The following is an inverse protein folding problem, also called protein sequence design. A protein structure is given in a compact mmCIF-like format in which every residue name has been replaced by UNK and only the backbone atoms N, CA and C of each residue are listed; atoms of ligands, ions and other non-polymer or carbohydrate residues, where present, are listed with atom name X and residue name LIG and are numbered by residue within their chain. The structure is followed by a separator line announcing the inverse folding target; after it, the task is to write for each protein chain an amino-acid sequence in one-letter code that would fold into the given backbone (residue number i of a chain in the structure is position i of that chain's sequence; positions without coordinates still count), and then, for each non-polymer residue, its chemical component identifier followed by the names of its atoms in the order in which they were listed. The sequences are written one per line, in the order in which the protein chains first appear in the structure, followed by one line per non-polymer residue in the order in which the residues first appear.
data_IF_348215086149
#
_entry.id   IF_348215086149
#
_cell.length_a   1.000
_cell.length_b   1.000
_cell.length_c   1.000
_cell.angle_alpha   90.00
_cell.angle_beta   90.00
_cell.angle_gamma   90.00
#
_symmetry.space_group_name_H-M   'P 1'
#
loop_
_entity.id
_entity.type
_entity.pdbx_description
1 polymer ?
#
# COMPACT_ATOMS: atom_id res chain seq x y z
N UNK A 1 30.91 -13.33 -26.76
CA UNK A 1 29.60 -13.96 -25.70
C UNK A 1 29.09 -13.06 -24.69
N UNK A 2 27.86 -12.24 -25.01
CA UNK A 2 27.41 -11.44 -24.61
C UNK A 2 27.08 -11.97 -22.94
N UNK A 3 27.19 -11.62 -21.62
CA UNK A 3 26.48 -12.26 -20.75
C UNK A 3 25.32 -11.93 -20.45
N UNK A 4 24.30 -12.92 -20.45
CA UNK A 4 23.09 -12.50 -20.08
C UNK A 4 23.06 -11.71 -18.51
N UNK A 5 22.86 -9.97 -18.46
CA UNK A 5 23.09 -8.89 -17.65
C UNK A 5 21.87 -9.77 -16.79
N UNK A 6 21.64 -10.24 -15.69
CA UNK A 6 20.83 -10.66 -14.96
C UNK A 6 20.08 -9.59 -14.21
N UNK A 7 19.05 -9.61 -15.14
CA UNK A 7 18.09 -8.20 -15.19
C UNK A 7 17.47 -8.91 -13.41
N UNK A 8 18.28 -7.72 -12.74
CA UNK A 8 17.34 -7.77 -10.87
C UNK A 8 16.42 -8.05 -11.31
N UNK A 9 15.65 -9.77 -10.35
CA UNK A 9 14.53 -10.29 -10.86
C UNK A 9 13.46 -9.01 -9.96
N UNK A 10 13.22 -7.89 -10.92
CA UNK A 10 12.36 -6.57 -10.93
C UNK A 10 11.11 -6.92 -10.10
N UNK A 11 11.18 -6.91 -8.19
CA UNK A 11 10.01 -6.96 -8.25
C UNK A 11 9.09 -7.31 -8.35
N UNK A 12 8.87 -8.86 -8.23
CA UNK A 12 7.58 -9.75 -8.50
C UNK A 12 6.34 -9.37 -8.32
N UNK A 13 5.90 -8.50 -7.33
CA UNK A 13 4.61 -7.92 -6.67
C UNK A 13 3.65 -7.84 -7.91
N UNK A 14 2.60 -8.45 -7.95
CA UNK A 14 1.25 -8.16 -8.81
C UNK A 14 0.98 -6.59 -8.56
N UNK A 15 0.99 -5.63 -10.22
CA UNK A 15 0.46 -4.39 -10.12
C UNK A 15 -0.51 -4.21 -9.18
N UNK A 16 -1.85 -5.14 -8.83
CA UNK A 16 -2.79 -4.38 -8.00
C UNK A 16 -1.90 -4.40 -6.51
N UNK A 17 -1.04 -4.59 -6.03
CA UNK A 17 -0.29 -4.64 -4.78
C UNK A 17 0.22 -3.52 -4.37
N UNK A 18 1.28 -3.41 -5.99
CA UNK A 18 1.87 -1.82 -6.09
C UNK A 18 0.91 -0.97 -5.85
N UNK A 19 -0.12 -0.83 -6.67
CA UNK A 19 -1.22 0.26 -6.69
C UNK A 19 -1.84 0.78 -5.53
N UNK A 20 -2.09 -0.67 -4.28
CA UNK A 20 -2.27 -0.49 -2.81
C UNK A 20 -1.12 0.06 -2.43
N UNK A 21 0.41 -0.30 -2.43
CA UNK A 21 1.46 0.27 -1.15
C UNK A 21 1.65 1.96 -1.98
N UNK A 22 1.07 2.27 -3.64
CA UNK A 22 1.20 3.59 -3.97
C UNK A 22 0.44 4.64 -3.08
N UNK A 23 -0.94 3.76 -3.36
CA UNK A 23 -2.18 4.35 -2.44
C UNK A 23 -2.14 4.89 -1.03
N UNK A 24 -0.94 4.14 -0.46
CA UNK A 24 -1.09 4.06 1.00
C UNK A 24 -0.49 4.97 1.27
N UNK A 25 1.15 4.76 0.39
CA UNK A 25 2.06 6.09 0.75
C UNK A 25 1.63 7.61 0.82
N UNK A 26 0.72 7.92 -0.81
CA UNK A 26 -0.02 9.08 -0.85
C UNK A 26 -0.73 9.41 0.39
N UNK A 27 -1.53 8.67 0.80
CA UNK A 27 -2.64 8.58 2.16
C UNK A 27 -1.95 9.14 3.28
N UNK A 28 -0.19 8.53 3.52
CA UNK A 28 0.03 9.13 4.48
C UNK A 28 1.25 10.27 4.45
N UNK A 29 1.10 10.47 2.99
CA UNK A 29 2.34 12.20 2.85
C UNK A 29 0.83 13.38 2.93
N UNK A 30 -0.59 12.63 2.70
CA UNK A 30 -1.54 13.27 2.59
C UNK A 30 -1.98 14.08 4.24
N UNK A 31 -1.83 13.11 5.12
CA UNK A 31 -2.07 13.06 6.34
C UNK A 31 -0.85 13.92 7.17
N UNK A 32 0.34 13.46 6.96
CA UNK A 32 2.07 14.16 7.38
C UNK A 32 1.39 16.06 7.48
N UNK A 33 1.19 15.99 5.99
CA UNK A 33 0.96 17.23 4.91
C UNK A 33 -0.22 18.08 5.80
N UNK A 34 -1.40 17.63 6.24
CA UNK A 34 -2.51 18.50 6.95
C UNK A 34 -2.05 18.43 8.26
N UNK A 35 -1.24 17.59 8.87
CA UNK A 35 -0.81 17.94 10.43
C UNK A 35 0.08 18.66 10.24
N UNK A 36 0.89 19.18 9.42
CA UNK A 36 1.95 20.06 8.91
C UNK A 36 1.27 21.08 8.88
N UNK A 37 0.14 21.64 7.83
CA UNK A 37 -0.42 22.81 8.03
C UNK A 37 -1.42 23.50 9.06
N UNK A 38 -1.59 22.29 9.88
CA UNK A 38 -2.27 22.81 11.49
C UNK A 38 -1.48 22.88 11.99
N UNK A 39 -0.15 22.81 12.06
CA UNK A 39 1.27 23.29 13.05
C UNK A 39 1.64 24.54 12.34
N UNK A 40 1.89 24.77 11.43
CA UNK A 40 2.49 25.94 10.96
C UNK A 40 2.47 27.52 11.41
N UNK A 41 1.00 27.34 12.18
CA UNK A 41 1.19 29.11 12.84
C UNK A 41 1.52 28.85 14.00
N UNK A 42 1.22 28.28 14.49
CA UNK A 42 1.88 27.79 16.29
C UNK A 42 3.67 27.50 15.80
N UNK A 43 3.99 27.18 14.96
CA UNK A 43 5.43 27.10 14.30
C UNK A 43 5.79 28.79 14.11
N UNK A 44 5.40 29.42 13.55
CA UNK A 44 5.05 30.65 12.98
C UNK A 44 4.83 31.69 13.60
N UNK A 45 4.53 31.77 14.93
CA UNK A 45 4.22 32.96 15.97
C UNK A 45 5.29 32.80 17.30
N UNK A 46 5.74 31.03 17.42
CA UNK A 46 6.92 30.82 18.04
C UNK A 46 8.71 31.51 17.28
N UNK A 47 8.74 31.84 16.42
CA UNK A 47 9.25 32.23 15.95
C UNK A 47 9.52 33.43 15.53
N UNK A 48 8.35 34.28 15.40
CA UNK A 48 8.05 36.04 15.27
C UNK A 48 8.40 36.10 16.74
N UNK A 49 8.80 35.75 17.91
CA UNK A 49 9.40 36.61 19.23
C UNK A 49 8.32 37.44 19.39
N UNK A 50 6.93 36.70 19.48
CA UNK A 50 5.91 37.93 20.44
C UNK A 50 5.79 36.96 21.79
N UNK A 51 6.39 37.54 22.69
CA UNK A 51 6.57 37.45 24.35
C UNK A 51 5.34 36.62 24.92
N UNK A 52 4.32 37.04 24.32
CA UNK A 52 2.91 36.10 24.50
C UNK A 52 2.64 34.52 24.56
N UNK A 53 3.64 33.90 25.28
CA UNK A 53 3.23 32.23 25.70
C UNK A 53 1.49 32.59 25.72
N UNK A 54 1.00 31.85 24.47
CA UNK A 54 -0.25 31.40 24.66
C UNK A 54 -0.74 30.29 25.44
N UNK A 55 -0.79 30.57 26.86
CA UNK A 55 -1.02 29.60 27.59
C UNK A 55 -1.92 28.37 27.83
N UNK A 56 -2.93 28.81 26.76
CA UNK A 56 -4.33 28.00 26.60
C UNK A 56 -4.62 27.49 25.08
N UNK A 57 -3.61 27.26 24.04
CA UNK A 57 -3.37 26.77 23.29
C UNK A 57 -3.63 25.15 23.30
N UNK A 58 -4.69 24.42 23.19
CA UNK A 58 -4.72 22.96 23.08
C UNK A 58 -4.12 22.27 22.53
N UNK A 59 -2.90 21.89 22.57
CA UNK A 59 -1.67 21.26 22.17
C UNK A 59 -2.14 19.94 22.25
N UNK A 60 -2.37 19.35 23.04
CA UNK A 60 -2.65 18.10 23.63
C UNK A 60 -3.36 17.42 22.08
N UNK A 61 -4.38 17.90 21.86
CA UNK A 61 -5.26 17.71 20.80
C UNK A 61 -4.67 17.48 19.67
N UNK A 62 -3.87 18.43 19.22
CA UNK A 62 -3.53 18.38 17.94
C UNK A 62 -2.76 16.93 17.75
N UNK A 63 -1.90 16.68 18.70
CA UNK A 63 -0.77 15.11 18.83
C UNK A 63 -1.64 14.33 18.66
N UNK A 64 -3.12 14.01 19.15
CA UNK A 64 -4.11 13.12 19.58
C UNK A 64 -4.10 12.87 18.35
N UNK A 65 -5.37 13.69 17.63
CA UNK A 65 -5.96 13.60 16.37
C UNK A 65 -4.99 12.82 15.31
N UNK A 66 -3.43 13.45 15.13
CA UNK A 66 -2.65 12.80 14.25
C UNK A 66 -2.21 11.32 14.46
N UNK A 67 -2.23 10.77 16.01
CA UNK A 67 -2.05 9.87 15.83
C UNK A 67 -3.21 8.53 15.67
N UNK A 68 -4.59 9.03 16.19
CA UNK A 68 -5.66 8.47 15.52
C UNK A 68 -6.13 8.37 13.78
N UNK A 69 -5.43 9.16 13.13
CA UNK A 69 -5.88 9.07 11.49
C UNK A 69 -4.20 8.55 11.09
N UNK A 70 -3.46 8.06 11.53
CA UNK A 70 -2.37 6.87 11.03
C UNK A 70 -3.26 6.01 11.88
N UNK A 71 -3.36 5.87 12.99
CA UNK A 71 -3.69 4.88 13.04
C UNK A 71 -5.16 3.41 12.63
N UNK A 72 -5.88 4.92 12.03
CA UNK A 72 -6.98 4.47 10.69
C UNK A 72 -6.30 4.35 9.90
N UNK A 73 -5.69 4.77 9.06
CA UNK A 73 -5.27 4.29 7.81
C UNK A 73 -3.84 2.90 7.76
N UNK A 74 -3.47 3.27 8.64
CA UNK A 74 -2.70 1.70 9.15
C UNK A 74 -3.64 0.53 8.87
N UNK A 75 -4.49 0.83 10.35
CA UNK A 75 -6.09 -0.69 10.26
C UNK A 75 -6.48 -0.62 8.64
N UNK A 76 -7.02 0.31 8.00
CA UNK A 76 -7.13 0.74 6.56
C UNK A 76 -6.68 -0.07 5.74
N UNK A 77 -5.22 0.20 5.51
CA UNK A 77 -4.18 -0.69 4.97
C UNK A 77 -3.88 -1.71 5.15
N UNK A 78 -4.03 -2.41 6.37
CA UNK A 78 -3.50 -4.05 6.85
C UNK A 78 -5.04 -5.20 6.47
N UNK A 79 -6.32 -4.15 6.52
CA UNK A 79 -7.18 -4.48 6.33
C UNK A 79 -7.65 -5.39 4.59
N UNK A 80 -7.36 -4.07 4.01
CA UNK A 80 -7.19 -4.34 2.38
C UNK A 80 -6.13 -5.56 1.85
N UNK A 81 -5.07 -5.14 2.44
CA UNK A 81 -3.90 -6.21 2.61
C UNK A 81 -4.19 -7.61 3.05
N UNK A 82 -4.62 -7.57 4.14
CA UNK A 82 -5.55 -9.28 4.07
C UNK A 82 -6.36 -9.42 3.33
N UNK A 83 -7.58 -8.67 3.36
CA UNK A 83 -8.52 -8.81 1.67
C UNK A 83 -7.63 -9.53 0.60
N UNK A 84 -6.79 -9.27 -0.08
CA UNK A 84 -6.59 -9.35 -1.05
C UNK A 84 -5.12 -10.75 -0.92
N UNK A 85 -4.74 -11.07 0.26
CA UNK A 85 -4.23 -11.68 0.38
C UNK A 85 -5.34 -13.09 0.74
N UNK A 86 -6.27 -12.73 1.54
CA UNK A 86 -7.24 -13.85 1.51
C UNK A 86 -8.45 -14.01 -0.03
N UNK A 87 -8.39 -13.40 -1.05
CA UNK A 87 -8.70 -13.40 -2.39
C UNK A 87 -8.14 -14.09 -3.00
N UNK A 88 -6.51 -13.94 -2.66
CA UNK A 88 -5.78 -14.77 -3.59
C UNK A 88 -5.83 -16.22 -3.25
N UNK A 89 -6.10 -16.25 -2.03
CA UNK A 89 -5.83 -18.33 -1.74
C UNK A 89 -7.31 -18.29 -1.90
N UNK A 90 -8.32 -17.80 -2.17
CA UNK A 90 -9.36 -18.32 -2.30
C UNK A 90 -9.74 -18.18 -3.77
N UNK A 91 -8.91 -17.92 -4.60
CA UNK A 91 -9.25 -18.24 -6.16
C UNK A 91 -8.02 -18.71 -6.46
N UNK A 92 -7.23 -19.60 -5.39
CA UNK A 92 -6.14 -20.61 -6.11
C UNK A 92 -5.17 -19.44 -6.82
N UNK A 93 -4.90 -18.80 -6.51
CA UNK A 93 -4.02 -17.38 -7.18
C UNK A 93 -4.14 -17.77 -8.49
N UNK A 94 -5.28 -17.92 -9.17
CA UNK A 94 -5.53 -17.73 -10.77
C UNK A 94 -6.30 -16.03 -10.38
N UNK A 95 -5.41 -15.48 -10.41
CA UNK A 95 -5.75 -13.78 -10.72
C UNK A 95 -5.21 -12.99 -11.20
N UNK A 96 -5.53 -12.12 -11.69
CA UNK A 96 -4.77 -11.38 -12.77
C UNK A 96 -4.26 -10.25 -11.70
N UNK A 97 -2.66 -10.38 -12.51
CA UNK A 97 -1.87 -9.40 -11.67
C UNK A 97 -2.12 -8.12 -11.38
N UNK A 98 -2.61 -7.31 -12.90
CA UNK A 98 -3.49 -5.82 -12.90
C UNK A 98 -4.22 -5.49 -12.07
N UNK A 99 -5.62 -5.96 -12.42
CA UNK A 99 -6.84 -5.98 -11.67
C UNK A 99 -7.58 -7.09 -10.91
N UNK A 100 -6.74 -7.73 -10.82
CA UNK A 100 -7.48 -9.23 -9.41
C UNK A 100 -8.76 -10.00 -10.03
N UNK A 101 -9.01 -9.41 -11.38
CA UNK A 101 -10.43 -10.43 -12.12
C UNK A 101 -9.86 -11.82 -12.50
N UNK A 102 -10.64 -12.87 -11.74
CA UNK A 102 -10.47 -14.04 -11.42
C UNK A 102 -10.35 -14.83 -12.75
N UNK A 103 -9.32 -15.87 -12.99
CA UNK A 103 -8.79 -16.37 -14.54
C UNK A 103 -8.96 -17.63 -14.83
N UNK A 104 -10.06 -18.52 -13.45
CA UNK A 104 -10.82 -19.73 -13.34
C UNK A 104 -11.29 -19.90 -14.92
N UNK A 105 -10.78 -20.74 -15.26
CA UNK A 105 -11.97 -21.65 -16.62
C UNK A 105 -11.33 -20.14 -18.12
N UNK A 106 -10.59 -19.62 -17.99
CA UNK A 106 -10.13 -18.58 -18.87
C UNK A 106 -9.16 -19.31 -19.40
N UNK A 107 -8.42 -19.44 -21.11
CA UNK A 107 -7.17 -19.81 -21.38
C UNK A 107 -5.99 -19.77 -20.87
N UNK A 108 -5.12 -20.76 -21.17
CA UNK A 108 -4.03 -20.17 -19.97
C UNK A 108 -3.01 -19.15 -20.66
N UNK A 109 -2.84 -18.78 -21.88
CA UNK A 109 -2.33 -17.74 -22.87
C UNK A 109 -3.15 -16.61 -23.01
N UNK A 110 -4.31 -15.22 -22.34
CA UNK A 110 -5.21 -14.53 -23.45
C UNK A 110 -5.05 -13.20 -22.71
N UNK A 111 -5.90 -12.17 -22.91
CA UNK A 111 -6.08 -10.42 -23.01
C UNK A 111 -7.18 -11.12 -21.50
N UNK A 112 -6.71 -10.32 -20.40
CA UNK A 112 -7.70 -10.34 -19.45
C UNK A 112 -9.25 -9.50 -19.55
N UNK A 113 -9.93 -9.58 -19.60
CA UNK A 113 -11.22 -9.20 -19.96
C UNK A 113 -11.87 -7.79 -19.56
N UNK A 114 -11.03 -7.67 -18.07
CA UNK A 114 -10.98 -6.58 -17.27
C UNK A 114 -10.20 -5.54 -17.70
N UNK A 115 -9.61 -6.10 -18.01
CA UNK A 115 -8.18 -4.88 -17.77
C UNK A 115 -7.37 -4.47 -18.86
N UNK A 116 -7.53 -5.57 -20.51
CA UNK A 116 -6.94 -5.73 -21.56
C UNK A 116 -5.60 -6.08 -21.27
N UNK A 117 -4.81 -6.45 -20.25
CA UNK A 117 -3.56 -6.71 -20.24
C UNK A 117 -3.48 -8.20 -20.76
N UNK A 118 -2.71 -8.69 -21.52
CA UNK A 118 -1.78 -10.05 -21.41
C UNK A 118 -1.42 -10.71 -20.60
N UNK A 119 -1.92 -11.76 -20.20
CA UNK A 119 -1.07 -12.56 -19.34
C UNK A 119 -1.03 -13.92 -19.63
N UNK A 120 0.05 -14.74 -18.92
CA UNK A 120 0.10 -16.49 -18.87
C UNK A 120 -0.15 -16.59 -17.80
N UNK A 121 -0.98 -17.92 -17.45
CA UNK A 121 -1.92 -17.97 -16.26
C UNK A 121 -0.36 -18.96 -15.38
N UNK A 122 0.03 -19.44 -15.91
CA UNK A 122 1.19 -19.94 -15.04
C UNK A 122 2.26 -18.85 -14.44
N UNK A 123 2.43 -18.01 -15.00
CA UNK A 123 3.41 -16.52 -14.58
C UNK A 123 2.10 -16.05 -13.11
N UNK A 124 0.89 -15.65 -13.79
CA UNK A 124 0.32 -14.86 -12.76
C UNK A 124 0.31 -15.64 -11.39
N UNK A 125 -0.42 -17.04 -11.73
CA UNK A 125 -0.29 -17.54 -10.49
C UNK A 125 0.96 -18.00 -9.78
N UNK A 126 2.33 -18.19 -10.02
CA UNK A 126 3.39 -18.07 -9.56
C UNK A 126 3.77 -17.17 -8.43
N UNK A 127 3.47 -15.49 -9.39
CA UNK A 127 3.90 -13.96 -8.72
C UNK A 127 2.68 -14.15 -7.89
N UNK A 128 1.64 -14.38 -7.30
CA UNK A 128 0.37 -14.31 -6.23
C UNK A 128 1.56 -15.19 -5.33
N UNK A 129 1.34 -16.54 -5.61
CA UNK A 129 1.98 -17.47 -4.66
C UNK A 129 3.11 -16.91 -3.84
N UNK A 130 4.33 -16.73 -4.67
CA UNK A 130 5.63 -16.27 -4.03
C UNK A 130 5.42 -14.68 -3.09
N UNK A 131 4.31 -13.73 -3.76
CA UNK A 131 4.16 -12.54 -3.02
C UNK A 131 3.60 -12.93 -1.64
N UNK A 132 2.71 -13.58 -2.02
CA UNK A 132 1.70 -14.35 -0.83
C UNK A 132 2.76 -14.98 0.48
N UNK A 133 3.42 -16.07 0.05
CA UNK A 133 4.58 -16.32 0.85
C UNK A 133 5.30 -15.11 1.18
N UNK A 134 6.21 -14.40 0.99
CA UNK A 134 6.70 -13.04 1.58
C UNK A 134 5.84 -12.49 2.43
N UNK A 135 4.78 -12.20 2.24
CA UNK A 135 3.69 -11.48 3.05
C UNK A 135 4.01 -12.64 4.34
N UNK A 136 3.56 -13.82 4.62
CA UNK A 136 3.61 -14.63 5.43
C UNK A 136 4.48 -14.44 6.33
N UNK A 137 5.78 -14.66 5.79
CA UNK A 137 6.93 -14.96 5.95
C UNK A 137 7.34 -13.51 7.02
N UNK A 138 6.63 -12.30 6.57
CA UNK A 138 6.81 -11.12 7.31
C UNK A 138 5.78 -10.81 7.70
N UNK A 139 4.43 -11.35 8.43
CA UNK A 139 3.98 -11.51 9.21
C UNK A 139 4.37 -11.12 10.78
N UNK A 140 3.71 -10.62 12.11
CA UNK A 140 4.45 -10.88 13.32
C UNK A 140 3.62 -11.94 13.95
N UNK A 141 4.17 -12.95 14.29
CA UNK A 141 3.55 -14.36 15.24
C UNK A 141 2.64 -13.58 15.78
N UNK A 142 1.43 -15.01 15.49
CA UNK A 142 0.42 -14.48 16.35
C UNK A 142 -0.18 -14.42 17.90
#
# INVERSE_FOLDING_TARGET
MFGKSGRRKSDQRPAAVRRMERQSFIGCVVIAFAYWLVQAPVCFEAISGKDQAPSDYNTPFAGEAFFGLFAIHAIFVAVRYRRIVRLARTAGYDLCPNCMYRLTGLPTEHTCPECGNMYEKDDATRRWREWVDRANRNAPPE
#
